data_IF_984921829647
#
_entry.id   IF_984921829647
#
_cell.length_a   1.000
_cell.length_b   1.000
_cell.length_c   1.000
_cell.angle_alpha   90.00
_cell.angle_beta   90.00
_cell.angle_gamma   90.00
#
_symmetry.space_group_name_H-M   'P 1'
#
loop_
_entity.id
_entity.type
_entity.pdbx_description
1 polymer ?
#
# COMPACT_ATOMS: atom_id res chain seq x y z
N UNK A 1 -2.80 -30.54 -2.50
CA UNK A 1 -4.17 -29.67 -3.21
C UNK A 1 -3.27 -28.08 -3.30
N UNK A 2 -2.78 -27.60 -4.09
CA UNK A 2 -2.47 -26.62 -4.88
C UNK A 2 -3.35 -25.88 -4.87
N UNK A 3 -4.04 -25.02 -4.03
CA UNK A 3 -5.22 -23.90 -4.51
C UNK A 3 -4.60 -22.82 -5.18
N UNK A 4 -4.51 -22.57 -6.12
CA UNK A 4 -3.82 -21.81 -6.90
C UNK A 4 -4.95 -21.17 -7.20
N UNK A 5 -4.26 -19.43 -6.90
CA UNK A 5 -5.09 -18.27 -6.62
C UNK A 5 -5.34 -17.83 -8.27
N UNK A 6 -6.26 -17.36 -8.52
CA UNK A 6 -6.53 -17.02 -9.80
C UNK A 6 -6.30 -15.41 -9.98
N UNK A 7 -5.72 -15.32 -11.13
CA UNK A 7 -5.44 -13.64 -11.18
C UNK A 7 -6.70 -12.62 -10.82
N UNK A 8 -7.39 -13.13 -11.38
CA UNK A 8 -8.99 -12.60 -11.04
C UNK A 8 -9.66 -12.62 -9.81
N UNK A 9 -8.97 -13.64 -8.93
CA UNK A 9 -9.29 -13.17 -7.36
C UNK A 9 -8.00 -12.74 -6.61
N UNK A 10 -6.84 -12.48 -7.18
CA UNK A 10 -5.82 -11.14 -6.86
C UNK A 10 -6.46 -9.62 -6.91
N UNK A 11 -7.23 -9.62 -8.23
CA UNK A 11 -7.59 -8.06 -8.65
C UNK A 11 -8.56 -8.09 -7.73
N UNK A 12 -9.64 -9.23 -7.53
CA UNK A 12 -10.59 -8.37 -6.53
C UNK A 12 -10.28 -8.95 -4.92
N UNK A 13 -9.19 -8.86 -4.64
CA UNK A 13 -8.64 -8.87 -2.86
C UNK A 13 -8.67 -7.70 -2.60
N UNK A 14 -10.25 -7.35 -1.92
CA UNK A 14 -9.88 -5.64 -1.22
C UNK A 14 -9.68 -5.77 0.08
N UNK A 15 -8.94 -4.19 0.74
CA UNK A 15 -8.53 -3.73 1.90
C UNK A 15 -9.71 -4.57 3.26
N UNK A 16 -10.99 -4.31 2.61
CA UNK A 16 -11.90 -4.52 3.76
C UNK A 16 -11.73 -6.60 4.12
N UNK A 17 -10.98 -7.31 3.23
CA UNK A 17 -11.10 -8.73 3.26
C UNK A 17 -10.15 -9.18 4.27
N UNK A 18 -9.47 -8.78 3.85
CA UNK A 18 -7.67 -9.35 5.13
C UNK A 18 -7.26 -8.08 6.22
N UNK A 19 -8.20 -7.29 6.24
CA UNK A 19 -7.62 -6.29 6.84
C UNK A 19 -8.55 -5.94 8.23
N UNK A 20 -10.15 -7.11 8.40
CA UNK A 20 -10.94 -7.55 9.00
C UNK A 20 -10.09 -7.72 10.38
N UNK A 21 -10.05 -8.76 10.51
CA UNK A 21 -8.86 -8.96 11.75
C UNK A 21 -8.23 -7.63 12.06
N UNK A 22 -7.71 -6.53 11.38
CA UNK A 22 -6.88 -5.69 12.32
C UNK A 22 -5.58 -6.24 10.70
N UNK A 23 -4.57 -4.90 11.55
CA UNK A 23 -3.91 -4.87 10.99
C UNK A 23 -2.10 -4.92 11.67
N UNK A 24 -2.33 -4.99 12.94
CA UNK A 24 -1.22 -4.90 14.27
C UNK A 24 -1.85 -6.12 14.67
N UNK A 25 -1.00 -7.04 14.89
CA UNK A 25 -0.73 -8.18 15.92
C UNK A 25 -0.87 -7.33 17.60
N UNK A 26 -1.33 -8.02 18.52
CA UNK A 26 -0.88 -7.60 19.85
C UNK A 26 0.21 -7.25 20.39
N UNK A 27 1.29 -7.16 19.89
CA UNK A 27 2.61 -6.95 19.70
C UNK A 27 2.88 -5.64 19.40
N UNK A 28 1.82 -5.51 18.85
CA UNK A 28 1.78 -3.94 17.85
C UNK A 28 2.78 -3.77 16.37
N UNK A 29 2.94 -5.14 16.37
CA UNK A 29 3.85 -5.60 14.87
C UNK A 29 2.66 -6.18 13.67
N UNK A 30 3.14 -5.74 12.44
CA UNK A 30 2.32 -5.97 11.43
C UNK A 30 1.67 -7.77 11.59
N UNK A 31 0.55 -7.67 11.22
CA UNK A 31 0.54 -9.77 10.71
C UNK A 31 1.13 -10.64 10.18
N UNK A 32 2.13 -11.26 10.35
CA UNK A 32 2.81 -12.33 9.44
C UNK A 32 1.64 -12.20 8.16
N UNK A 33 1.08 -12.60 8.06
CA UNK A 33 -0.20 -13.21 7.06
C UNK A 33 -0.42 -12.18 5.70
N UNK A 34 0.09 -10.70 6.36
CA UNK A 34 -0.36 -9.28 5.67
C UNK A 34 0.86 -9.70 4.44
N UNK A 35 2.10 -9.96 5.27
CA UNK A 35 2.91 -9.88 4.26
C UNK A 35 3.14 -10.37 2.77
N UNK A 36 2.38 -11.42 2.75
CA UNK A 36 2.22 -12.47 1.80
C UNK A 36 1.30 -12.07 0.42
N UNK A 37 0.28 -13.05 0.35
CA UNK A 37 -0.43 -13.20 -0.25
C UNK A 37 -1.65 -11.48 -0.61
N UNK A 38 -1.92 -10.99 0.55
CA UNK A 38 -2.38 -9.69 0.44
C UNK A 38 -1.59 -8.33 -0.33
N UNK A 39 -0.60 -8.79 0.20
CA UNK A 39 0.80 -7.56 -0.09
C UNK A 39 0.83 -7.78 -1.75
N UNK A 40 1.17 -8.87 -2.08
CA UNK A 40 1.25 -9.66 -3.53
C UNK A 40 -0.28 -9.35 -4.16
N UNK A 41 -1.49 -9.39 -3.67
CA UNK A 41 -2.57 -8.65 -4.62
C UNK A 41 -2.03 -7.36 -4.67
N UNK A 42 -2.16 -6.37 -3.91
CA UNK A 42 -1.91 -5.17 -3.97
C UNK A 42 -1.05 -5.04 -5.29
N UNK A 43 -0.10 -5.60 -5.01
CA UNK A 43 1.26 -5.43 -5.77
C UNK A 43 1.00 -5.32 -7.67
N UNK A 44 -0.17 -6.93 -7.50
CA UNK A 44 -0.67 -7.35 -9.19
C UNK A 44 -1.47 -6.36 -9.58
N UNK A 45 -2.55 -5.56 -8.57
CA UNK A 45 -3.62 -4.68 -8.64
C UNK A 45 -2.56 -2.77 -9.20
N UNK A 46 -1.93 -2.52 -8.49
CA UNK A 46 -0.44 -1.50 -9.24
C UNK A 46 -0.14 -1.89 -10.19
N UNK A 47 0.34 -3.27 -10.76
CA UNK A 47 0.78 -3.47 -12.15
C UNK A 47 0.20 -3.36 -13.00
N UNK A 48 -1.11 -4.08 -12.51
CA UNK A 48 -2.95 -3.92 -13.29
C UNK A 48 -2.97 -1.96 -14.03
N UNK A 49 -3.02 -1.42 -13.00
CA UNK A 49 -3.29 -0.22 -12.89
C UNK A 49 -2.54 0.64 -13.89
N UNK A 50 -0.98 0.18 -13.97
CA UNK A 50 -0.40 -0.08 -14.57
C UNK A 50 0.55 1.85 -13.70
N UNK A 51 0.30 1.63 -12.68
CA UNK A 51 1.24 2.56 -11.40
C UNK A 51 2.97 2.31 -12.06
N UNK A 52 4.00 3.72 -11.94
CA UNK A 52 5.04 3.40 -11.74
C UNK A 52 5.75 3.52 -10.83
N UNK A 53 6.49 2.44 -11.15
CA UNK A 53 7.51 2.12 -9.63
C UNK A 53 8.11 3.62 -8.96
N UNK A 54 8.29 4.41 -9.81
CA UNK A 54 8.91 5.91 -9.13
C UNK A 54 7.39 6.28 -8.61
N UNK A 55 6.08 5.96 -9.13
CA UNK A 55 5.23 6.70 -8.06
C UNK A 55 4.67 5.73 -6.81
N UNK A 56 5.03 4.90 -7.00
CA UNK A 56 4.36 3.63 -5.69
C UNK A 56 5.66 4.27 -4.74
N UNK A 57 7.57 3.76 -5.26
CA UNK A 57 7.99 4.34 -3.99
C UNK A 57 8.41 5.39 -3.84
N UNK A 58 7.92 6.85 -4.42
CA UNK A 58 7.84 8.01 -3.87
C UNK A 58 6.59 8.15 -2.96
N UNK A 59 5.56 7.76 -3.24
CA UNK A 59 4.21 7.91 -2.09
C UNK A 59 4.39 6.93 -0.87
N UNK A 60 4.82 6.14 -0.84
CA UNK A 60 5.43 5.19 0.23
C UNK A 60 6.63 6.25 1.16
N UNK A 61 7.60 7.20 0.78
CA UNK A 61 8.66 7.62 1.11
C UNK A 61 7.81 9.11 1.96
N UNK A 62 7.12 9.76 0.93
CA UNK A 62 6.54 11.24 1.23
C UNK A 62 5.27 10.49 2.19
N UNK A 63 4.49 9.52 2.44
CA UNK A 63 3.66 9.07 3.25
C UNK A 63 4.62 8.76 4.56
N UNK A 64 5.93 8.16 4.54
CA UNK A 64 6.49 8.21 5.98
C UNK A 64 7.27 9.24 5.89
N UNK A 65 7.24 10.07 5.29
CA UNK A 65 7.90 11.22 5.99
C UNK A 65 6.74 12.40 6.86
N UNK A 66 5.47 12.30 6.04
CA UNK A 66 4.67 13.44 6.46
C UNK A 66 4.12 12.12 7.77
N UNK A 67 3.96 11.34 8.34
CA UNK A 67 3.45 10.55 9.10
C UNK A 67 4.40 10.58 10.29
N UNK A 68 5.95 10.61 9.78
CA UNK A 68 7.07 10.58 11.00
C UNK A 68 6.54 12.47 11.56
N UNK A 69 6.17 13.14 10.68
CA UNK A 69 6.10 14.84 11.21
C UNK A 69 5.18 14.95 11.95
N UNK A 70 4.21 14.18 12.19
CA UNK A 70 3.28 14.32 12.32
C UNK A 70 2.77 13.67 13.89
N UNK A 71 3.89 12.45 14.28
CA UNK A 71 4.01 11.72 15.51
C UNK A 71 3.96 12.48 16.86
N UNK A 72 2.60 11.85 17.30
CA UNK A 72 2.02 12.56 18.50
C UNK A 72 1.12 14.17 18.01
N UNK A 73 0.27 14.02 16.83
CA UNK A 73 -0.11 15.14 16.70
C UNK A 73 -1.73 14.81 16.93
N UNK A 74 -2.41 15.82 17.81
CA UNK A 74 -3.69 16.13 18.02
C UNK A 74 -4.98 15.26 17.09
N UNK A 75 -5.35 13.87 17.45
CA UNK A 75 -6.59 13.51 16.66
C UNK A 75 -6.59 11.93 16.51
N UNK A 76 -7.44 11.54 15.90
CA UNK A 76 -7.50 9.69 15.57
C UNK A 76 -6.39 9.62 15.04
N UNK A 77 -6.16 8.00 15.24
CA UNK A 77 -4.76 7.27 13.81
C UNK A 77 -5.08 7.37 12.95
N UNK A 78 -6.41 6.86 12.02
CA UNK A 78 -6.84 6.71 10.93
C UNK A 78 -7.36 8.15 9.79
N UNK A 79 -7.77 8.95 11.42
CA UNK A 79 -7.69 10.60 10.29
C UNK A 79 -6.34 11.22 9.93
N UNK A 80 -5.47 11.30 11.14
CA UNK A 80 -3.68 11.28 10.56
C UNK A 80 -3.30 10.74 9.53
N UNK A 81 -3.67 9.14 9.31
CA UNK A 81 -3.06 8.33 8.09
C UNK A 81 -3.85 8.81 6.66
N UNK A 82 -4.99 9.19 6.54
CA UNK A 82 -6.07 9.69 5.27
C UNK A 82 -4.97 10.90 5.46
N UNK A 83 -4.92 11.77 6.30
CA UNK A 83 -4.41 13.57 5.51
C UNK A 83 -2.97 13.33 5.20
N UNK A 84 -2.19 12.00 5.65
CA UNK A 84 -1.38 11.80 5.33
C UNK A 84 -0.77 11.26 4.18
N UNK A 85 -2.06 10.09 4.10
CA UNK A 85 -2.11 9.98 2.56
C UNK A 85 -2.28 10.51 1.51
N UNK A 86 -3.52 11.94 1.75
CA UNK A 86 -3.43 12.67 0.59
C UNK A 86 -2.38 13.70 0.81
N UNK A 87 -2.23 14.32 1.41
CA UNK A 87 -0.50 14.75 1.36
C UNK A 87 0.67 14.20 0.50
N UNK A 88 0.63 13.11 0.53
CA UNK A 88 1.57 12.12 0.10
C UNK A 88 1.36 12.06 -1.57
N UNK A 89 0.05 11.44 -1.49
CA UNK A 89 0.01 11.57 -2.97
C UNK A 89 -0.14 13.02 -3.79
N UNK A 90 -0.42 14.19 -3.45
CA UNK A 90 -0.63 15.36 -4.10
C UNK A 90 0.83 15.79 -3.89
N UNK A 91 1.36 15.42 -3.36
CA UNK A 91 3.22 16.00 -3.55
C UNK A 91 3.62 15.33 -5.05
N UNK A 92 3.57 14.10 -4.88
CA UNK A 92 4.10 12.67 -5.87
C UNK A 92 3.68 13.38 -6.84
N UNK A 93 2.30 13.49 -7.45
CA UNK A 93 1.41 14.05 -8.61
C UNK A 93 2.36 15.26 -8.96
N UNK A 94 2.53 16.66 -7.78
CA UNK A 94 3.06 17.36 -8.19
C UNK A 94 4.34 17.08 -8.79
N UNK A 95 5.00 16.14 -8.02
CA UNK A 95 6.61 16.02 -8.61
C UNK A 95 6.56 15.21 -9.80
N UNK A 96 5.67 14.38 -9.95
CA UNK A 96 6.01 13.58 -11.57
C UNK A 96 5.06 14.60 -12.48
N UNK A 97 4.77 15.71 -12.35
CA UNK A 97 3.74 16.13 -13.11
C UNK A 97 2.45 15.23 -14.06
N UNK A 98 1.95 14.25 -12.80
CA UNK A 98 1.14 13.68 -13.18
C UNK A 98 -0.16 13.32 -12.26
N UNK A 99 -1.22 12.93 -12.98
CA UNK A 99 -2.51 12.39 -11.88
C UNK A 99 -1.99 11.23 -11.08
N UNK A 100 -2.61 11.17 -10.00
CA UNK A 100 -2.33 10.19 -9.16
C UNK A 100 -2.82 8.24 -9.65
N UNK A 101 -2.48 7.75 -9.71
CA UNK A 101 -3.23 6.46 -9.72
C UNK A 101 -3.87 5.68 -8.59
N UNK A 102 -5.29 5.76 -9.39
CA UNK A 102 -6.70 5.54 -8.87
C UNK A 102 -6.61 4.03 -7.75
N UNK A 103 -5.73 3.34 -8.61
CA UNK A 103 -5.59 2.06 -7.66
C UNK A 103 -4.94 2.71 -6.32
N UNK A 104 -3.83 2.83 -6.44
CA UNK A 104 -2.77 3.43 -5.26
C UNK A 104 -3.78 4.37 -4.36
N UNK A 105 -4.37 5.14 -4.68
CA UNK A 105 -5.21 6.25 -4.08
C UNK A 105 -5.91 5.75 -3.71
N UNK A 106 -7.16 4.78 -4.21
CA UNK A 106 -7.99 3.80 -3.54
C UNK A 106 -7.81 2.85 -2.33
N UNK A 107 -6.35 2.33 -2.98
CA UNK A 107 -6.20 1.39 -1.75
C UNK A 107 -5.61 1.63 -0.22
N UNK A 108 -5.02 3.21 -0.36
CA UNK A 108 -5.08 4.19 1.03
C UNK A 108 -5.63 4.38 1.46
N UNK A 109 -7.06 4.69 0.84
CA UNK A 109 -8.37 5.49 1.51
C UNK A 109 -9.08 3.90 1.99
N UNK A 110 -9.07 2.84 1.44
CA UNK A 110 -9.63 1.89 1.88
C UNK A 110 -8.95 1.38 3.20
N UNK A 111 -8.00 1.20 3.13
CA UNK A 111 -7.17 1.26 4.25
C UNK A 111 -7.27 1.57 5.36
N UNK A 112 -7.85 2.88 5.63
CA UNK A 112 -7.96 4.17 6.58
C UNK A 112 -8.97 3.39 7.61
N UNK A 113 -10.00 3.05 7.24
CA UNK A 113 -10.67 2.69 8.69
C UNK A 113 -10.18 1.92 9.55
N UNK A 114 -9.31 1.27 8.61
CA UNK A 114 -8.22 -0.14 9.64
C UNK A 114 -7.02 0.36 10.51
N UNK A 115 -7.09 1.71 10.47
CA UNK A 115 -5.54 1.99 10.59
C UNK A 115 -6.26 3.19 12.37
N UNK A 116 -6.29 2.48 13.55
CA UNK A 116 -7.29 2.80 15.08
C UNK A 116 -6.24 3.29 15.67
N UNK A 117 -5.22 2.98 15.80
CA UNK A 117 -3.74 2.98 16.77
C UNK A 117 -2.29 3.37 16.14
N UNK A 118 -1.13 3.94 16.76
CA UNK A 118 -0.34 4.03 15.98
C UNK A 118 0.69 3.25 15.81
N UNK A 119 0.47 1.55 16.50
CA UNK A 119 1.26 0.29 16.05
C UNK A 119 0.29 0.03 14.74
N UNK A 120 -1.32 0.64 14.30
CA UNK A 120 -1.55 0.11 13.16
C UNK A 120 -0.69 1.61 12.12
N UNK A 121 -0.45 2.54 12.14
CA UNK A 121 0.62 3.52 10.94
C UNK A 121 1.90 2.43 11.28
N UNK A 122 2.33 2.10 11.99
CA UNK A 122 3.41 1.25 12.02
C UNK A 122 3.69 0.06 10.89
N UNK A 123 2.30 -1.18 11.84
CA UNK A 123 2.14 -2.00 10.71
C UNK A 123 1.76 -1.87 9.47
N UNK A 124 1.00 -1.15 9.15
CA UNK A 124 0.57 -0.41 7.98
C UNK A 124 1.89 0.09 6.71
N UNK A 125 2.79 0.86 7.27
CA UNK A 125 4.07 1.10 6.46
C UNK A 125 4.78 -0.43 6.21
N UNK A 126 4.83 -1.40 7.32
CA UNK A 126 5.58 -2.21 7.06
C UNK A 126 4.55 -3.44 5.82
N UNK A 127 2.89 -2.95 6.15
CA UNK A 127 2.59 -3.48 4.86
C UNK A 127 3.26 -3.27 3.18
N UNK A 128 2.98 -1.96 3.20
CA UNK A 128 3.47 -0.78 2.16
C UNK A 128 4.45 -1.21 1.44
N UNK A 129 5.61 -1.84 2.56
CA UNK A 129 6.87 -2.07 2.34
C UNK A 129 6.83 -3.87 1.79
N UNK A 130 6.09 -4.19 2.38
CA UNK A 130 5.74 -5.94 1.40
C UNK A 130 5.20 -5.34 0.46
N UNK A 131 4.35 -4.71 0.00
CA UNK A 131 3.88 -4.48 -1.42
C UNK A 131 4.68 -3.52 -2.59
N UNK A 132 4.77 -3.20 -2.07
CA UNK A 132 7.07 -2.28 -3.13
C UNK A 132 7.56 -3.73 -3.23
N UNK A 133 7.96 -4.35 -2.12
CA UNK A 133 9.09 -5.52 -2.30
C UNK A 133 8.01 -6.56 -3.41
N UNK A 134 7.08 -6.70 -3.13
CA UNK A 134 6.25 -7.79 -4.08
C UNK A 134 6.23 -7.24 -5.64
N UNK A 135 5.60 -5.89 -5.56
CA UNK A 135 5.91 -4.92 -6.90
C UNK A 135 7.12 -4.61 -7.56
N UNK A 136 7.96 -4.88 -7.10
CA UNK A 136 10.04 -4.56 -7.53
C UNK A 136 10.03 -5.78 -7.92
N UNK A 137 9.73 -6.97 -7.54
CA UNK A 137 9.55 -8.76 -8.04
C UNK A 137 8.81 -9.11 -9.35
N UNK A 138 7.37 -8.00 -8.99
CA UNK A 138 6.92 -8.21 -10.33
C UNK A 138 7.70 -7.41 -11.76
N UNK A 139 7.80 -6.28 -11.33
CA UNK A 139 8.59 -5.58 -12.57
C UNK A 139 9.85 -5.87 -13.09
N UNK A 140 10.49 -6.99 -12.16
CA UNK A 140 12.14 -7.36 -12.62
C UNK A 140 11.03 -8.65 -13.60
N UNK A 141 10.52 -9.55 -13.07
CA UNK A 141 10.51 -10.70 -13.91
C UNK A 141 9.67 -10.47 -15.44
N UNK A 142 8.87 -9.00 -15.61
CA UNK A 142 8.24 -8.68 -16.63
C UNK A 142 9.64 -9.10 -18.19
N UNK A 143 9.15 -9.86 -19.16
CA UNK A 143 10.14 -9.42 -20.19
C UNK A 143 9.80 -8.01 -20.60
N UNK A 144 11.07 -7.34 -20.94
CA UNK A 144 11.56 -5.78 -21.55
C UNK A 144 11.20 -6.03 -22.69
N UNK A 145 10.27 -5.07 -22.72
CA UNK A 145 10.06 -4.97 -24.80
C UNK A 145 10.65 -4.34 -25.25
N UNK A 146 11.95 -4.59 -25.17
CA UNK A 146 12.83 -4.17 -26.08
C UNK A 146 13.51 -5.49 -26.79
N UNK A 147 12.97 -5.65 -28.12
CA UNK A 147 13.08 -7.04 -28.76
C UNK A 147 11.73 -7.11 -29.83
N UNK A 148 11.19 -6.55 -30.59
CA UNK A 148 10.06 -6.74 -31.39
C UNK A 148 10.39 -5.66 -32.26
#
# INVERSE_FOLDING_TARGET
MTNDITREQLLARQPQDYLRDGLSTAAGTLRPELSGMPAFAVATQLDEAMASPQEVALTFEMLKQVLGVSEGGAGPAGERFLAASREALDHVARLLSKVNNIVLDGWLEDCAPFVKTEADIQAFIALFQAVLQQYTALQAVKPSAEGA
#
